data_IF_822354952010
#
_entry.id   IF_822354952010
#
_cell.length_a   1.000
_cell.length_b   1.000
_cell.length_c   1.000
_cell.angle_alpha   90.00
_cell.angle_beta   90.00
_cell.angle_gamma   90.00
#
_symmetry.space_group_name_H-M   'P 1'
#
loop_
_entity.id
_entity.type
_entity.pdbx_description
1 polymer ?
#
# COMPACT_ATOMS: atom_id res chain seq x y z
N UNK A 1 47.10 68.57 -74.78
CA UNK A 1 46.95 68.62 -76.86
C UNK A 1 46.16 67.26 -76.78
N UNK A 2 43.92 67.46 -77.20
CA UNK A 2 44.01 66.56 -77.49
C UNK A 2 43.19 65.37 -76.66
N UNK A 3 42.00 64.87 -75.79
CA UNK A 3 40.80 65.05 -76.06
C UNK A 3 40.99 63.10 -77.00
N UNK A 4 40.15 62.58 -75.83
CA UNK A 4 39.20 61.50 -76.52
C UNK A 4 38.58 60.90 -75.30
N UNK A 5 37.14 61.01 -75.40
CA UNK A 5 36.04 60.28 -74.18
C UNK A 5 36.06 58.63 -74.71
N UNK A 6 35.51 57.97 -73.49
CA UNK A 6 34.56 56.75 -73.54
C UNK A 6 34.08 56.52 -72.26
N UNK A 7 32.97 56.86 -72.01
CA UNK A 7 32.12 56.37 -70.84
C UNK A 7 31.45 55.02 -71.33
N UNK A 8 31.56 53.54 -70.43
CA UNK A 8 30.17 53.00 -69.88
C UNK A 8 30.29 52.17 -69.62
N UNK A 9 29.60 51.75 -67.92
CA UNK A 9 29.83 50.94 -67.46
C UNK A 9 30.81 49.10 -66.90
N UNK A 10 30.95 49.76 -65.71
CA UNK A 10 31.35 48.54 -64.58
C UNK A 10 30.20 47.86 -64.16
N UNK A 11 29.92 46.83 -65.24
CA UNK A 11 29.18 45.61 -64.81
C UNK A 11 29.91 45.06 -63.53
N UNK A 12 30.15 45.02 -62.29
CA UNK A 12 30.18 43.88 -61.43
C UNK A 12 29.19 43.15 -61.47
N UNK A 13 29.42 41.98 -62.22
CA UNK A 13 29.08 40.70 -62.12
C UNK A 13 29.33 40.42 -60.33
N UNK A 14 28.87 40.00 -59.71
CA UNK A 14 29.42 39.08 -58.78
C UNK A 14 28.32 38.19 -58.90
N UNK A 15 29.40 37.24 -59.97
CA UNK A 15 29.44 35.54 -59.49
C UNK A 15 29.20 35.35 -58.18
N UNK A 16 27.76 35.31 -57.78
CA UNK A 16 27.68 34.51 -56.91
C UNK A 16 27.84 32.83 -57.62
N UNK A 17 29.07 32.60 -56.76
CA UNK A 17 29.12 31.05 -56.96
C UNK A 17 28.38 30.48 -55.93
N UNK A 18 27.03 29.92 -57.19
CA UNK A 18 26.40 28.65 -56.46
C UNK A 18 27.13 28.04 -56.16
N UNK A 19 27.07 27.42 -55.16
CA UNK A 19 27.59 25.99 -54.44
C UNK A 19 26.72 25.17 -54.87
N UNK A 20 27.14 24.35 -55.95
CA UNK A 20 26.84 23.03 -56.40
C UNK A 20 26.50 21.83 -55.60
N UNK A 21 26.86 22.46 -54.19
CA UNK A 21 27.55 21.09 -53.16
C UNK A 21 25.99 21.11 -52.12
N UNK A 22 25.38 19.98 -52.20
CA UNK A 22 23.71 20.23 -50.96
C UNK A 22 24.70 20.25 -49.48
N UNK A 23 23.66 21.03 -48.91
CA UNK A 23 24.36 21.49 -47.50
C UNK A 23 24.60 20.39 -46.60
N UNK A 24 25.46 20.23 -45.34
CA UNK A 24 25.37 18.84 -44.68
C UNK A 24 23.80 18.78 -44.05
N UNK A 25 24.16 17.51 -43.78
CA UNK A 25 22.84 16.85 -43.01
C UNK A 25 22.80 17.41 -41.31
N UNK A 26 21.83 17.83 -40.93
CA UNK A 26 21.71 18.68 -39.92
C UNK A 26 21.48 17.31 -39.11
N UNK A 27 22.33 17.95 -37.53
CA UNK A 27 22.08 16.86 -36.36
C UNK A 27 21.36 17.40 -35.56
N UNK A 28 20.53 17.02 -35.48
CA UNK A 28 19.28 16.73 -34.49
C UNK A 28 20.26 16.55 -33.01
N UNK A 29 19.83 17.88 -32.04
CA UNK A 29 20.55 18.23 -30.43
C UNK A 29 19.32 17.32 -29.34
N UNK A 30 18.27 17.56 -29.65
CA UNK A 30 17.21 16.91 -28.54
C UNK A 30 15.47 17.22 -29.29
N UNK A 31 14.70 16.19 -28.65
CA UNK A 31 13.32 16.44 -29.13
C UNK A 31 12.68 16.20 -27.90
N UNK A 32 12.08 16.81 -27.33
CA UNK A 32 11.30 16.90 -25.84
C UNK A 32 9.88 17.38 -25.79
N UNK A 33 9.36 17.09 -24.93
CA UNK A 33 7.70 17.46 -24.82
C UNK A 33 7.88 18.82 -24.36
N UNK A 34 7.72 19.68 -24.89
CA UNK A 34 7.50 21.25 -24.27
C UNK A 34 6.10 21.39 -23.13
N UNK A 35 5.16 20.95 -23.76
CA UNK A 35 4.30 21.41 -23.33
C UNK A 35 3.40 20.05 -22.73
N UNK A 36 2.98 19.90 -21.17
CA UNK A 36 2.24 18.56 -20.85
C UNK A 36 0.41 18.53 -21.50
N UNK A 37 0.46 19.98 -21.28
CA UNK A 37 -1.03 20.18 -21.76
C UNK A 37 -1.41 19.90 -23.12
N UNK A 38 -1.12 20.39 -23.86
CA UNK A 38 -1.11 20.19 -25.62
C UNK A 38 -0.30 19.36 -25.93
N UNK A 39 0.57 18.62 -25.45
CA UNK A 39 1.40 17.72 -25.91
C UNK A 39 2.48 18.25 -26.95
N UNK A 40 2.94 19.76 -27.24
CA UNK A 40 3.77 20.13 -27.85
C UNK A 40 5.35 19.60 -27.69
N UNK A 41 5.71 19.64 -29.03
CA UNK A 41 7.46 19.27 -29.05
C UNK A 41 7.81 20.39 -29.59
N UNK A 42 9.10 20.28 -28.33
CA UNK A 42 10.35 21.13 -28.77
C UNK A 42 11.45 20.31 -29.62
N UNK A 43 12.26 21.12 -30.47
CA UNK A 43 12.94 20.29 -31.30
C UNK A 43 14.03 21.04 -31.66
N UNK A 44 15.20 20.91 -31.17
CA UNK A 44 16.70 21.22 -31.27
C UNK A 44 17.74 20.63 -32.15
N UNK A 45 18.53 21.01 -33.01
CA UNK A 45 19.44 21.07 -33.74
C UNK A 45 20.36 21.81 -33.81
N UNK A 46 22.02 21.21 -34.25
CA UNK A 46 22.86 22.01 -34.50
C UNK A 46 23.49 22.70 -36.35
N UNK A 47 23.11 23.87 -35.83
CA UNK A 47 23.97 24.67 -36.75
C UNK A 47 24.44 24.01 -38.05
N UNK A 48 24.26 23.88 -39.20
CA UNK A 48 25.39 22.86 -40.06
C UNK A 48 26.41 23.69 -40.59
N UNK A 49 27.49 23.07 -40.55
CA UNK A 49 28.70 23.81 -41.03
C UNK A 49 28.65 24.28 -42.50
N UNK A 50 28.15 23.94 -43.53
CA UNK A 50 27.85 24.36 -44.06
C UNK A 50 27.08 26.29 -44.44
N UNK A 51 27.90 26.95 -44.81
CA UNK A 51 27.94 28.53 -45.12
C UNK A 51 26.38 28.80 -45.66
N UNK A 52 25.97 28.23 -46.45
CA UNK A 52 25.15 28.92 -47.12
C UNK A 52 23.80 28.00 -47.03
N UNK A 53 23.32 27.08 -45.81
CA UNK A 53 22.06 26.82 -45.86
C UNK A 53 20.93 28.48 -45.19
N UNK A 54 20.03 27.87 -46.30
CA UNK A 54 18.93 28.79 -46.21
C UNK A 54 17.59 28.30 -45.50
N UNK A 55 17.44 27.35 -44.97
CA UNK A 55 16.27 27.16 -44.28
C UNK A 55 16.32 25.49 -44.06
N UNK A 56 15.63 24.82 -43.12
CA UNK A 56 15.63 23.67 -42.71
C UNK A 56 13.83 23.16 -42.90
N UNK A 57 14.10 21.98 -43.18
CA UNK A 57 12.37 21.46 -43.40
C UNK A 57 12.62 20.14 -42.33
N UNK A 58 11.22 20.20 -41.41
CA UNK A 58 10.82 19.82 -40.44
C UNK A 58 9.90 18.39 -40.65
N UNK A 59 10.27 17.17 -40.25
CA UNK A 59 10.06 16.10 -41.02
C UNK A 59 9.00 15.22 -39.82
N UNK A 60 7.98 14.67 -39.44
CA UNK A 60 7.41 14.16 -38.38
C UNK A 60 6.95 12.86 -38.68
N UNK A 61 6.92 11.18 -38.31
CA UNK A 61 6.52 10.58 -38.96
C UNK A 61 4.49 10.36 -38.45
N UNK A 62 3.87 10.22 -39.39
CA UNK A 62 2.76 10.59 -39.57
C UNK A 62 2.40 9.17 -39.97
N UNK A 63 1.20 8.16 -39.73
CA UNK A 63 0.89 6.95 -40.48
C UNK A 63 1.78 6.42 -41.07
N UNK A 64 2.98 6.36 -40.57
CA UNK A 64 3.93 5.48 -41.02
C UNK A 64 4.49 6.59 -42.28
N UNK A 65 4.84 7.23 -42.39
CA UNK A 65 5.46 8.31 -43.73
C UNK A 65 5.80 9.71 -43.24
N UNK A 66 6.80 9.77 -43.02
CA UNK A 66 7.94 11.17 -43.29
C UNK A 66 7.34 12.15 -43.80
N UNK A 67 6.51 12.97 -43.18
CA UNK A 67 5.21 14.26 -43.70
C UNK A 67 6.52 15.76 -43.32
N UNK A 68 6.81 16.22 -44.42
CA UNK A 68 7.22 17.29 -44.09
C UNK A 68 6.02 18.41 -43.07
N UNK A 69 6.13 18.72 -41.82
CA UNK A 69 5.86 19.53 -41.78
C UNK A 69 5.60 20.82 -41.41
N UNK A 70 7.27 21.07 -41.25
CA UNK A 70 7.11 23.00 -41.17
C UNK A 70 8.58 23.37 -42.03
N UNK A 71 8.81 24.62 -42.46
CA UNK A 71 10.26 25.16 -43.11
C UNK A 71 10.54 26.20 -42.17
N UNK A 72 11.70 26.16 -41.67
CA UNK A 72 12.35 26.93 -40.32
C UNK A 72 13.46 27.68 -41.63
N UNK A 73 13.16 29.15 -41.13
CA UNK A 73 14.85 29.90 -41.92
C UNK A 73 15.47 29.68 -41.15
N UNK A 74 17.00 29.69 -41.50
CA UNK A 74 18.28 29.47 -40.78
C UNK A 74 18.44 31.41 -40.59
N UNK A 75 19.09 31.81 -39.50
CA UNK A 75 19.53 30.76 -38.53
C UNK A 75 19.11 30.38 -37.52
N UNK A 76 17.67 29.71 -37.61
CA UNK A 76 16.81 29.31 -36.27
C UNK A 76 17.74 27.95 -36.25
N UNK A 77 17.56 27.25 -34.66
CA UNK A 77 18.62 25.85 -34.70
C UNK A 77 17.13 25.45 -33.81
N UNK A 78 16.05 25.53 -33.71
CA UNK A 78 14.72 24.98 -32.59
C UNK A 78 13.59 25.27 -33.60
N UNK A 79 12.59 24.47 -33.54
CA UNK A 79 10.92 24.53 -33.75
C UNK A 79 10.00 23.85 -32.71
N UNK A 80 8.60 24.61 -32.77
CA UNK A 80 8.23 24.07 -31.62
C UNK A 80 6.29 23.35 -32.83
N UNK A 81 6.62 22.25 -32.41
CA UNK A 81 5.60 21.63 -33.22
C UNK A 81 4.57 21.57 -32.16
N UNK A 82 3.51 22.38 -32.85
CA UNK A 82 2.30 22.57 -31.58
C UNK A 82 0.79 21.66 -33.11
N UNK A 83 1.35 20.83 -33.67
CA UNK A 83 0.35 20.16 -34.68
C UNK A 83 -0.34 20.81 -35.72
N UNK A 84 -0.43 22.20 -35.60
CA UNK A 84 -1.01 22.69 -36.41
C UNK A 84 -1.88 22.79 -38.15
N UNK A 85 -1.34 22.34 -39.07
CA UNK A 85 -2.51 22.16 -39.97
C UNK A 85 -2.39 20.47 -40.26
N UNK A 86 -1.67 19.80 -39.71
CA UNK A 86 -1.03 18.01 -39.52
C UNK A 86 -2.21 17.93 -39.07
N UNK A 87 -2.43 16.26 -38.57
CA UNK A 87 -2.80 15.56 -37.77
C UNK A 87 -2.50 15.77 -36.01
N UNK A 88 -3.05 16.22 -35.08
CA UNK A 88 -2.84 16.68 -33.65
C UNK A 88 -1.61 15.90 -33.40
N UNK A 89 -0.86 16.73 -33.04
CA UNK A 89 0.31 15.75 -31.40
C UNK A 89 -0.13 15.58 -30.87
N UNK A 90 0.39 14.37 -30.68
CA UNK A 90 -0.29 13.54 -29.67
C UNK A 90 0.89 12.71 -28.62
N UNK A 91 1.81 13.57 -28.67
CA UNK A 91 2.76 13.00 -27.56
C UNK A 91 2.91 12.89 -26.04
N UNK A 92 1.51 13.43 -26.07
CA UNK A 92 0.83 12.92 -24.20
C UNK A 92 0.69 11.93 -24.56
N UNK A 93 0.41 10.63 -25.31
CA UNK A 93 -0.56 8.86 -25.47
C UNK A 93 0.33 8.38 -25.98
N UNK A 94 1.25 9.17 -26.88
CA UNK A 94 2.73 8.10 -27.43
C UNK A 94 3.90 8.83 -28.07
N UNK A 95 4.99 8.53 -28.26
CA UNK A 95 5.82 8.76 -28.67
C UNK A 95 5.86 9.24 -30.40
N UNK A 96 6.66 10.33 -30.84
CA UNK A 96 6.39 10.69 -31.53
C UNK A 96 7.91 10.82 -32.29
N UNK A 97 7.93 11.02 -34.03
CA UNK A 97 9.32 10.65 -34.43
C UNK A 97 9.79 11.72 -34.99
N UNK A 98 10.44 12.15 -35.64
CA UNK A 98 11.15 13.74 -35.82
C UNK A 98 12.67 13.22 -36.38
N UNK A 99 12.04 14.08 -37.89
CA UNK A 99 13.91 13.67 -38.76
C UNK A 99 13.98 15.50 -39.48
N UNK A 100 15.01 15.61 -39.84
CA UNK A 100 15.18 17.05 -40.16
C UNK A 100 16.36 16.78 -41.78
N UNK A 101 16.26 18.17 -42.71
CA UNK A 101 16.72 18.30 -43.75
C UNK A 101 17.13 19.44 -44.00
N UNK A 102 17.99 20.30 -44.94
CA UNK A 102 18.81 21.23 -44.75
C UNK A 102 18.51 21.55 -46.04
N UNK A 103 18.10 22.93 -46.40
CA UNK A 103 18.10 23.41 -48.06
C UNK A 103 18.94 24.92 -48.00
N UNK A 104 19.87 25.11 -48.99
CA UNK A 104 20.68 26.18 -49.15
C UNK A 104 20.48 27.23 -50.21
N UNK A 105 20.89 28.13 -50.08
CA UNK A 105 20.21 29.15 -51.30
C UNK A 105 20.06 29.09 -52.37
N UNK A 106 21.12 28.27 -52.80
CA UNK A 106 20.68 27.61 -54.18
C UNK A 106 19.50 26.50 -54.65
N UNK A 107 18.55 26.25 -53.46
CA UNK A 107 17.57 25.12 -53.47
C UNK A 107 17.91 23.99 -53.68
N UNK A 108 19.66 23.25 -53.45
CA UNK A 108 19.64 22.17 -53.12
C UNK A 108 19.49 21.70 -51.42
N UNK A 109 18.97 20.39 -51.67
CA UNK A 109 18.22 19.96 -50.47
C UNK A 109 19.77 18.81 -50.20
N UNK A 110 19.72 18.68 -48.77
CA UNK A 110 20.78 17.89 -48.11
C UNK A 110 19.55 16.57 -48.12
N UNK A 111 20.40 15.46 -47.94
CA UNK A 111 19.38 14.36 -47.11
C UNK A 111 18.55 14.41 -46.01
N UNK A 112 17.38 13.85 -45.89
CA UNK A 112 17.07 14.09 -44.27
C UNK A 112 18.09 13.21 -43.69
N UNK A 113 18.11 13.27 -42.12
CA UNK A 113 18.58 12.62 -41.56
C UNK A 113 18.50 11.19 -41.74
N UNK A 114 19.41 10.43 -41.75
CA UNK A 114 19.22 9.25 -42.92
C UNK A 114 18.06 8.24 -42.96
N UNK A 115 17.52 7.76 -44.14
CA UNK A 115 16.97 6.58 -43.98
C UNK A 115 18.12 5.37 -44.75
N UNK A 116 18.59 4.63 -44.07
CA UNK A 116 19.65 3.35 -44.27
C UNK A 116 20.61 3.61 -44.65
N UNK A 117 22.04 3.12 -44.51
CA UNK A 117 21.86 1.59 -43.17
C UNK A 117 21.52 2.27 -41.71
N UNK A 118 21.61 3.30 -41.36
CA UNK A 118 21.53 3.77 -39.91
C UNK A 118 20.05 5.11 -40.19
N UNK A 119 18.92 4.29 -39.95
CA UNK A 119 17.93 5.48 -39.47
C UNK A 119 18.34 6.16 -38.73
N UNK A 120 17.90 7.48 -38.32
CA UNK A 120 18.59 8.43 -37.67
C UNK A 120 17.05 9.28 -36.99
N UNK A 121 16.35 9.07 -36.92
CA UNK A 121 15.12 10.07 -36.15
C UNK A 121 15.53 9.78 -34.91
N UNK A 122 15.20 11.00 -34.33
CA UNK A 122 14.84 11.51 -32.93
C UNK A 122 13.01 10.81 -32.48
N UNK A 123 13.08 10.93 -31.41
CA UNK A 123 12.15 10.39 -30.72
C UNK A 123 11.72 11.31 -29.33
N UNK A 124 10.13 11.72 -28.95
CA UNK A 124 9.88 12.25 -27.92
C UNK A 124 9.61 10.62 -27.36
N UNK A 125 9.92 11.05 -25.61
CA UNK A 125 9.52 10.20 -24.48
C UNK A 125 8.10 10.20 -23.92
N UNK A 126 7.65 9.03 -23.82
CA UNK A 126 6.28 8.87 -23.10
C UNK A 126 6.18 7.91 -22.18
N UNK A 127 5.93 8.68 -20.92
CA UNK A 127 5.84 7.86 -19.34
C UNK A 127 4.71 7.47 -19.31
N UNK A 128 4.02 6.17 -18.57
CA UNK A 128 3.13 5.83 -18.49
C UNK A 128 2.41 5.12 -16.54
N UNK A 129 2.15 5.54 -15.91
CA UNK A 129 2.01 4.87 -14.28
C UNK A 129 0.97 3.49 -14.25
N UNK A 130 1.14 2.49 -13.55
CA UNK A 130 0.27 1.83 -13.60
C UNK A 130 0.65 0.97 -11.92
N UNK A 131 -0.74 1.00 -11.40
CA UNK A 131 -0.55 0.35 -10.18
C UNK A 131 0.26 -1.16 -10.00
N UNK A 132 1.30 -0.98 -9.37
CA UNK A 132 1.94 -2.95 -9.24
C UNK A 132 1.78 -3.10 -7.48
N UNK A 133 2.71 -4.15 -7.43
CA UNK A 133 3.32 -4.36 -6.22
C UNK A 133 4.54 -4.65 -6.40
N UNK A 134 5.30 -4.49 -5.28
CA UNK A 134 7.04 -4.71 -4.85
C UNK A 134 6.66 -5.99 -3.32
N UNK A 135 7.16 -7.08 -3.52
CA UNK A 135 7.29 -7.79 -2.27
C UNK A 135 6.01 -7.61 -1.28
N UNK A 136 4.96 -7.64 -2.38
CA UNK A 136 3.48 -7.40 -1.55
C UNK A 136 2.92 -6.08 -0.62
N UNK A 137 4.40 -5.00 -1.03
CA UNK A 137 3.18 -3.80 -0.99
C UNK A 137 3.16 -2.88 -2.29
N UNK A 138 2.16 -2.05 -1.96
CA UNK A 138 1.69 -1.60 -3.47
C UNK A 138 2.57 -0.26 -3.86
N UNK A 139 3.10 -0.19 -5.23
CA UNK A 139 3.38 0.84 -5.55
C UNK A 139 3.29 1.14 -7.19
N UNK A 140 3.24 2.23 -7.22
CA UNK A 140 3.30 3.00 -8.54
C UNK A 140 4.59 2.56 -9.60
N UNK A 141 3.88 1.71 -10.57
CA UNK A 141 5.46 0.93 -11.99
C UNK A 141 5.32 2.37 -12.77
N UNK A 142 6.45 3.02 -13.12
CA UNK A 142 6.28 3.90 -14.39
C UNK A 142 6.91 3.61 -15.05
N UNK A 143 6.80 3.05 -16.34
CA UNK A 143 7.07 2.78 -18.08
C UNK A 143 7.33 3.58 -18.86
N UNK A 144 8.28 3.92 -19.79
CA UNK A 144 8.66 4.63 -20.20
C UNK A 144 9.35 4.05 -21.85
N UNK A 145 9.15 4.37 -22.88
CA UNK A 145 10.48 4.24 -23.98
C UNK A 145 11.48 5.07 -24.35
N UNK A 146 12.53 4.70 -24.29
CA UNK A 146 13.86 5.22 -24.49
C UNK A 146 14.01 6.35 -24.90
N UNK A 147 14.39 6.84 -25.04
CA UNK A 147 15.24 8.16 -26.36
C UNK A 147 16.11 7.13 -26.76
N UNK A 148 16.02 7.74 -27.78
CA UNK A 148 16.66 6.84 -28.82
C UNK A 148 17.97 8.38 -29.99
N UNK A 149 19.10 7.60 -30.43
CA UNK A 149 19.73 8.77 -31.47
C UNK A 149 20.57 9.85 -30.78
N UNK A 150 21.02 9.51 -29.95
CA UNK A 150 22.28 9.87 -29.07
C UNK A 150 23.19 9.44 -29.00
N UNK A 151 24.22 9.75 -29.94
CA UNK A 151 25.21 8.71 -30.64
C UNK A 151 25.99 8.23 -29.33
N UNK A 152 26.20 9.08 -28.35
CA UNK A 152 27.02 8.73 -26.85
C UNK A 152 25.77 8.06 -25.96
N UNK A 153 24.87 7.54 -26.68
CA UNK A 153 23.79 7.32 -25.82
C UNK A 153 23.52 7.78 -24.70
N UNK A 154 22.23 7.31 -24.11
CA UNK A 154 21.83 7.91 -22.76
C UNK A 154 22.75 7.61 -21.42
N UNK A 155 22.68 8.27 -20.24
CA UNK A 155 23.82 8.35 -19.41
C UNK A 155 22.86 7.39 -18.34
N UNK A 156 21.65 8.62 -17.95
CA UNK A 156 20.69 8.13 -16.63
C UNK A 156 19.08 8.84 -17.23
N UNK A 157 18.31 8.26 -16.51
CA UNK A 157 16.90 9.34 -16.39
C UNK A 157 16.61 9.07 -15.16
N UNK A 158 16.58 10.62 -15.32
CA UNK A 158 15.90 11.08 -13.73
C UNK A 158 14.38 10.97 -13.37
N UNK A 159 14.05 10.67 -12.77
CA UNK A 159 12.39 10.68 -12.63
C UNK A 159 12.41 11.58 -11.31
N UNK A 160 10.93 12.47 -11.57
CA UNK A 160 10.91 13.31 -11.14
C UNK A 160 9.22 13.18 -10.57
N UNK A 161 8.37 13.57 -9.53
CA UNK A 161 7.54 13.39 -8.85
C UNK A 161 6.96 14.76 -8.07
N UNK A 162 5.98 14.76 -8.59
CA UNK A 162 4.92 15.82 -8.16
C UNK A 162 3.72 15.28 -7.19
N UNK A 163 3.60 15.35 -5.64
CA UNK A 163 3.01 15.09 -4.93
C UNK A 163 1.03 15.87 -4.11
N UNK A 164 0.45 15.84 -4.46
CA UNK A 164 -0.57 16.51 -4.38
C UNK A 164 -0.83 18.15 -4.96
N UNK A 165 -0.31 18.02 -6.15
CA UNK A 165 0.46 19.15 -6.66
C UNK A 165 0.45 20.37 -6.22
N UNK A 166 2.05 19.80 -5.33
CA UNK A 166 2.97 20.79 -5.03
C UNK A 166 3.96 21.34 -5.22
N UNK A 167 5.35 20.44 -5.18
CA UNK A 167 6.41 20.86 -5.94
C UNK A 167 7.07 19.49 -7.20
N UNK A 168 7.84 20.17 -7.64
CA UNK A 168 8.48 18.80 -8.39
C UNK A 168 9.98 18.60 -7.94
N UNK A 169 9.51 17.39 -7.24
CA UNK A 169 11.14 17.18 -6.71
C UNK A 169 11.65 15.76 -7.91
N UNK A 170 13.16 15.53 -7.52
CA UNK A 170 13.63 14.51 -7.81
C UNK A 170 13.52 13.38 -7.31
N UNK A 171 13.18 12.38 -7.91
CA UNK A 171 12.54 10.90 -6.98
C UNK A 171 13.04 10.12 -6.97
N UNK A 172 14.11 9.74 -8.27
CA UNK A 172 15.48 8.67 -8.42
C UNK A 172 15.97 9.13 -9.57
N UNK A 173 17.18 8.60 -10.18
CA UNK A 173 17.52 8.13 -11.18
C UNK A 173 18.03 6.87 -11.47
N UNK A 174 17.84 6.22 -12.54
CA UNK A 174 18.34 4.71 -13.07
C UNK A 174 18.73 4.93 -14.05
N UNK A 175 19.79 3.98 -14.67
CA UNK A 175 20.56 3.81 -15.76
C UNK A 175 20.37 4.16 -16.80
N UNK A 176 20.53 4.42 -17.95
CA UNK A 176 20.30 4.67 -19.16
C UNK A 176 19.95 3.46 -20.18
N UNK A 177 20.03 2.38 -19.68
CA UNK A 177 19.44 0.96 -20.22
C UNK A 177 18.19 0.74 -19.29
N UNK A 178 17.92 1.41 -18.28
CA UNK A 178 16.66 1.12 -17.59
C UNK A 178 15.10 1.88 -18.70
N UNK A 179 13.98 1.25 -18.81
CA UNK A 179 12.76 1.98 -18.35
C UNK A 179 11.68 1.68 -18.26
N UNK A 180 11.82 1.41 -16.73
CA UNK A 180 10.77 0.91 -15.79
C UNK A 180 11.55 1.42 -14.58
N UNK A 181 10.47 1.91 -13.26
CA UNK A 181 10.58 2.48 -11.96
C UNK A 181 9.73 1.81 -11.36
N UNK A 182 9.79 1.80 -10.30
CA UNK A 182 8.62 1.43 -8.92
C UNK A 182 8.70 2.12 -7.61
N UNK A 183 7.78 3.57 -7.51
CA UNK A 183 7.88 4.20 -6.48
C UNK A 183 6.72 3.45 -5.59
N UNK A 184 7.89 3.13 -4.64
CA UNK A 184 6.87 2.36 -3.02
C UNK A 184 6.85 3.50 -2.16
N UNK A 185 6.57 2.93 -1.09
CA UNK A 185 5.64 3.25 -0.02
C UNK A 185 4.84 4.60 -0.32
N UNK A 186 4.18 4.25 -1.50
CA UNK A 186 2.88 5.59 -1.21
C UNK A 186 1.59 5.40 -0.39
N UNK A 187 1.11 6.72 -0.31
CA UNK A 187 -0.14 6.89 0.13
C UNK A 187 -1.63 6.69 -0.53
N UNK A 188 -2.42 5.70 0.02
CA UNK A 188 -3.53 6.08 -0.17
C UNK A 188 -4.68 7.65 -0.45
N UNK A 189 -5.19 7.17 -1.35
CA UNK A 189 -6.20 8.83 -1.75
C UNK A 189 -5.18 9.53 -1.80
N UNK A 190 -3.87 9.56 -2.34
CA UNK A 190 -3.34 10.85 -2.98
C UNK A 190 -2.93 10.31 -4.92
N UNK A 191 -2.55 11.93 -5.22
CA UNK A 191 -2.26 12.20 -6.24
C UNK A 191 -0.76 12.56 -6.63
N UNK A 192 -0.42 11.29 -7.22
CA UNK A 192 1.27 11.47 -7.82
C UNK A 192 1.06 11.90 -9.43
N UNK A 193 2.06 12.80 -9.52
CA UNK A 193 2.28 13.44 -11.25
C UNK A 193 3.64 13.26 -11.50
N UNK A 194 3.94 12.66 -12.57
CA UNK A 194 5.39 12.36 -12.65
C UNK A 194 5.69 12.71 -14.20
N UNK A 195 7.17 13.24 -14.38
CA UNK A 195 8.01 13.07 -15.78
C UNK A 195 9.10 12.51 -15.60
N UNK A 196 9.46 11.78 -16.45
CA UNK A 196 10.95 11.76 -16.99
C UNK A 196 11.69 12.29 -17.75
N UNK A 197 12.73 12.42 -17.40
CA UNK A 197 14.28 13.19 -18.36
C UNK A 197 15.38 12.15 -18.17
N UNK A 198 15.37 12.10 -19.43
CA UNK A 198 16.68 11.29 -20.01
C UNK A 198 18.15 12.80 -20.23
N UNK A 199 19.49 12.44 -19.87
CA UNK A 199 20.15 12.75 -19.93
C UNK A 199 21.73 12.05 -20.57
N UNK A 200 21.95 12.69 -21.78
CA UNK A 200 22.99 12.03 -22.26
C UNK A 200 24.17 11.83 -21.32
N UNK A 201 25.37 10.80 -22.30
CA UNK A 201 26.35 11.25 -21.77
C UNK A 201 27.40 12.41 -22.00
N UNK A 202 27.01 13.37 -23.57
CA UNK A 202 27.56 14.67 -23.32
C UNK A 202 26.51 15.91 -22.52
N UNK A 203 25.68 15.19 -21.89
CA UNK A 203 24.59 16.17 -21.09
C UNK A 203 23.61 17.00 -21.51
N UNK A 204 23.41 16.94 -22.94
CA UNK A 204 21.77 16.83 -24.02
C UNK A 204 20.95 16.08 -22.92
N UNK A 205 19.69 16.64 -22.60
CA UNK A 205 17.92 16.45 -21.85
C UNK A 205 17.18 16.41 -23.03
N UNK A 206 16.19 15.06 -22.88
CA UNK A 206 14.52 15.41 -23.48
C UNK A 206 14.10 14.55 -21.90
N UNK A 207 12.68 15.58 -22.12
CA UNK A 207 11.86 15.15 -20.97
C UNK A 207 10.90 14.71 -21.67
N UNK A 208 9.96 13.40 -21.21
CA UNK A 208 8.67 12.93 -21.52
C UNK A 208 7.70 13.86 -21.09
N UNK A 209 6.21 13.41 -21.84
CA UNK A 209 5.10 13.90 -21.12
C UNK A 209 4.75 13.57 -19.39
N UNK A 210 3.88 14.32 -19.04
CA UNK A 210 3.41 14.84 -17.86
C UNK A 210 2.66 13.69 -17.54
N UNK A 211 2.67 12.68 -16.87
CA UNK A 211 1.28 11.69 -16.20
C UNK A 211 1.08 11.47 -15.20
N UNK A 212 -0.15 11.49 -14.38
CA UNK A 212 -0.62 11.51 -12.92
C UNK A 212 -1.49 10.51 -12.83
N UNK A 213 -1.27 9.59 -11.41
CA UNK A 213 -2.02 8.40 -10.91
C UNK A 213 -2.15 8.98 -9.38
N UNK A 214 -4.00 8.57 -9.46
CA UNK A 214 -4.60 9.05 -8.02
C UNK A 214 -4.17 7.47 -7.42
N UNK A 215 -4.46 7.16 -6.66
CA UNK A 215 -3.97 6.01 -5.36
C UNK A 215 -5.58 6.35 -4.98
N UNK A 216 -6.08 4.65 -5.37
CA UNK A 216 -7.01 4.30 -4.87
C UNK A 216 -7.11 2.47 -4.16
N UNK A 217 -5.84 2.55 -2.86
CA UNK A 217 -5.60 1.50 -2.56
C UNK A 217 -6.79 0.84 -2.05
N UNK A 218 -6.36 -0.74 -2.00
CA UNK A 218 -7.71 -1.68 -0.91
C UNK A 218 -7.91 -0.82 0.25
N UNK A 219 -9.05 -1.10 0.91
CA UNK A 219 -8.92 -0.49 2.03
C UNK A 219 -9.43 -1.89 3.23
N UNK A 220 -8.46 -1.98 4.32
CA UNK A 220 -8.21 -3.07 5.01
C UNK A 220 -9.10 -2.93 6.43
N UNK A 221 -9.35 -3.98 7.24
CA UNK A 221 -10.25 -3.49 8.57
C UNK A 221 -9.63 -2.36 9.36
N UNK A 222 -10.10 -1.78 9.82
CA UNK A 222 -9.54 -0.43 10.50
C UNK A 222 -9.24 -1.17 12.27
N UNK A 223 -10.69 -2.36 12.33
CA UNK A 223 -10.13 -2.70 13.29
C UNK A 223 -10.07 -4.45 13.67
N UNK A 224 -10.23 -4.60 14.75
CA UNK A 224 -10.53 -6.20 14.96
C UNK A 224 -10.66 -6.78 16.37
N UNK A 225 -11.46 -6.45 17.43
CA UNK A 225 -11.98 -6.64 18.65
C UNK A 225 -12.55 -8.12 19.06
N UNK A 226 -11.59 -8.49 19.88
CA UNK A 226 -11.89 -10.25 20.86
C UNK A 226 -12.53 -9.50 21.56
N UNK A 227 -13.80 -10.16 21.74
CA UNK A 227 -14.58 -9.72 22.60
C UNK A 227 -14.79 -10.41 23.60
N UNK A 228 -14.28 -11.56 23.91
CA UNK A 228 -14.11 -12.88 25.05
C UNK A 228 -13.33 -14.17 24.33
N UNK A 229 -13.05 -14.59 25.86
CA UNK A 229 -12.75 -16.01 25.41
C UNK A 229 -13.30 -16.90 26.93
N UNK A 230 -14.42 -17.48 26.71
CA UNK A 230 -15.64 -17.89 27.73
C UNK A 230 -15.40 -19.41 27.64
N UNK A 231 -15.38 -20.15 28.97
CA UNK A 231 -15.68 -21.39 29.32
C UNK A 231 -17.30 -21.73 29.03
N UNK A 232 -17.85 -22.72 28.22
CA UNK A 232 -19.11 -22.85 28.29
C UNK A 232 -19.23 -24.20 28.50
N UNK A 233 -20.81 -24.19 29.15
CA UNK A 233 -21.00 -25.46 29.64
C UNK A 233 -20.54 -27.11 29.34
N UNK A 234 -20.49 -26.89 27.90
CA UNK A 234 -19.46 -28.40 27.62
C UNK A 234 -18.03 -28.72 27.57
N UNK A 235 -17.52 -27.46 28.62
CA UNK A 235 -15.97 -27.42 29.26
C UNK A 235 -14.94 -27.10 27.29
N UNK A 236 -15.55 -26.70 26.49
CA UNK A 236 -14.61 -25.49 25.78
C UNK A 236 -14.94 -24.20 25.64
N UNK A 237 -13.59 -23.29 25.11
CA UNK A 237 -13.33 -22.22 25.08
C UNK A 237 -14.13 -21.40 24.03
N UNK A 238 -15.33 -20.63 24.12
CA UNK A 238 -15.61 -20.33 22.90
C UNK A 238 -15.07 -18.58 22.78
N UNK A 239 -14.39 -18.02 21.58
CA UNK A 239 -13.87 -17.19 21.55
C UNK A 239 -14.77 -16.26 20.27
N UNK A 240 -15.01 -15.24 21.05
CA UNK A 240 -15.80 -13.91 20.04
C UNK A 240 -14.72 -13.06 19.36
N UNK A 241 -15.32 -12.48 17.85
CA UNK A 241 -14.71 -11.34 17.75
C UNK A 241 -15.30 -10.53 17.32
N UNK A 242 -15.36 -9.28 17.45
CA UNK A 242 -15.83 -7.97 16.85
C UNK A 242 -15.28 -7.46 15.48
N UNK A 243 -15.72 -7.49 14.36
CA UNK A 243 -14.74 -6.82 13.44
C UNK A 243 -15.44 -5.75 12.12
N UNK A 244 -14.58 -5.05 11.72
CA UNK A 244 -15.02 -3.95 10.99
C UNK A 244 -15.56 -4.26 9.58
N UNK A 245 -16.81 -4.15 9.58
CA UNK A 245 -17.21 -4.39 8.25
C UNK A 245 -17.28 -3.35 7.49
N UNK A 246 -17.00 -1.97 7.33
CA UNK A 246 -16.70 -1.29 6.19
C UNK A 246 -15.54 -1.27 5.44
N UNK A 247 -14.87 -1.83 5.73
CA UNK A 247 -13.78 -2.33 4.51
C UNK A 247 -14.54 -3.17 3.45
N UNK A 248 -14.01 -2.72 2.19
CA UNK A 248 -14.38 -3.08 0.93
C UNK A 248 -13.48 -4.25 0.40
N UNK A 249 -12.12 -4.84 1.01
CA UNK A 249 -11.68 -5.59 0.41
C UNK A 249 -11.86 -7.22 1.28
N UNK A 250 -11.32 -8.00 -0.10
CA UNK A 250 -10.92 -9.52 0.63
C UNK A 250 -10.82 -9.30 2.06
N UNK A 251 -11.70 -10.25 3.20
CA UNK A 251 -11.47 -10.21 4.21
C UNK A 251 -10.70 -11.82 4.47
N UNK A 252 -9.99 -11.55 4.52
CA UNK A 252 -9.27 -13.05 5.04
C UNK A 252 -8.87 -13.03 6.38
N UNK A 253 -9.26 -13.55 7.53
CA UNK A 253 -8.69 -13.35 8.75
C UNK A 253 -7.87 -14.83 9.14
N UNK A 254 -6.92 -15.21 9.85
CA UNK A 254 -6.39 -16.43 10.77
C UNK A 254 -6.27 -16.47 12.09
N UNK A 255 -7.19 -17.19 12.66
CA UNK A 255 -6.98 -17.68 14.21
C UNK A 255 -6.35 -18.21 14.76
N UNK A 256 -5.44 -17.57 15.70
CA UNK A 256 -3.71 -18.09 16.36
C UNK A 256 -4.61 -18.52 18.24
N UNK A 257 -3.97 -19.53 18.20
CA UNK A 257 -3.63 -20.38 19.91
C UNK A 257 -2.21 -20.01 19.95
N UNK A 258 -1.84 -19.29 21.28
CA UNK A 258 -0.63 -19.90 21.88
C UNK A 258 -0.81 -20.22 23.97
N UNK A 259 -0.28 -20.65 24.48
CA UNK A 259 -0.23 -21.27 25.59
C UNK A 259 0.82 -20.25 26.45
N UNK A 260 0.83 -19.18 25.79
CA UNK A 260 1.39 -18.09 26.84
C UNK A 260 1.21 -16.33 25.57
N UNK A 261 1.06 -15.61 26.96
CA UNK A 261 1.15 -14.68 26.08
C UNK A 261 2.25 -13.89 24.87
N UNK A 262 3.43 -14.37 25.29
CA UNK A 262 4.54 -14.15 24.43
C UNK A 262 5.15 -15.30 23.82
N UNK A 263 4.38 -16.03 23.59
CA UNK A 263 4.68 -17.82 23.13
C UNK A 263 4.52 -17.32 21.65
N UNK A 264 4.92 -18.54 20.91
CA UNK A 264 4.68 -19.24 19.73
C UNK A 264 3.02 -19.28 19.79
N UNK A 265 2.58 -18.78 18.64
CA UNK A 265 1.56 -18.97 17.95
C UNK A 265 0.96 -19.76 17.04
N UNK A 266 -0.18 -20.96 17.53
CA UNK A 266 -0.32 -21.69 16.46
C UNK A 266 -2.02 -21.03 15.68
N UNK A 267 -1.81 -21.51 14.06
CA UNK A 267 -3.16 -21.35 13.52
C UNK A 267 -3.89 -22.39 13.72
N UNK A 268 -4.95 -22.37 14.40
CA UNK A 268 -6.37 -22.94 15.09
C UNK A 268 -7.27 -22.80 13.69
N UNK A 269 -7.61 -22.03 13.39
CA UNK A 269 -8.53 -21.65 11.94
C UNK A 269 -8.43 -20.22 10.97
N UNK A 270 -8.57 -20.91 9.73
CA UNK A 270 -8.16 -19.44 8.62
C UNK A 270 -10.41 -19.67 8.23
N UNK A 271 -10.42 -18.30 7.96
CA UNK A 271 -11.30 -17.74 7.10
C UNK A 271 -11.19 -17.09 5.76
N UNK A 272 -12.06 -17.15 4.39
CA UNK A 272 -11.82 -16.58 3.22
C UNK A 272 -13.45 -16.00 3.01
N UNK A 273 -12.60 -14.50 2.88
CA UNK A 273 -13.93 -13.57 2.27
C UNK A 273 -14.97 -13.25 3.30
N UNK A 274 -14.68 -13.04 4.64
CA UNK A 274 -15.56 -13.24 5.33
C UNK A 274 -16.37 -11.74 6.02
N UNK A 275 -17.33 -11.61 6.12
CA UNK A 275 -18.74 -10.53 6.22
C UNK A 275 -19.32 -10.23 7.02
N UNK A 276 -19.37 -11.20 7.48
CA UNK A 276 -20.32 -10.76 9.36
C UNK A 276 -19.43 -10.19 9.89
N UNK A 277 -20.85 -9.42 10.74
CA UNK A 277 -19.66 -8.30 12.13
C UNK A 277 -19.12 -9.15 13.05
N UNK A 278 -19.49 -10.42 13.58
CA UNK A 278 -19.03 -11.14 14.63
C UNK A 278 -18.55 -12.74 13.79
N UNK A 279 -17.34 -12.76 14.54
CA UNK A 279 -16.94 -14.18 14.27
C UNK A 279 -16.83 -14.85 15.76
N UNK A 280 -17.08 -16.03 15.75
CA UNK A 280 -17.25 -16.78 16.95
C UNK A 280 -16.64 -18.66 16.43
N UNK A 281 -15.81 -18.75 17.56
CA UNK A 281 -14.95 -19.92 17.29
C UNK A 281 -15.27 -20.75 18.40
N UNK A 282 -15.45 -22.45 18.99
CA UNK A 282 -15.27 -23.12 19.78
C UNK A 282 -14.02 -23.94 19.85
N UNK A 283 -13.26 -23.86 20.62
CA UNK A 283 -11.89 -24.87 20.62
C UNK A 283 -12.00 -25.55 21.75
N UNK A 284 -12.02 -27.10 21.63
CA UNK A 284 -11.64 -28.51 22.48
C UNK A 284 -10.20 -28.17 23.16
N UNK A 285 -9.92 -27.66 24.13
CA UNK A 285 -8.48 -27.56 24.77
C UNK A 285 -9.04 -27.52 26.70
N UNK A 286 -7.92 -28.05 27.26
CA UNK A 286 -8.07 -27.86 28.58
C UNK A 286 -8.38 -27.23 29.29
N UNK A 287 -9.58 -26.74 29.55
CA UNK A 287 -10.08 -25.31 29.97
C UNK A 287 -9.68 -24.68 31.66
N UNK A 288 -9.06 -25.76 32.20
CA UNK A 288 -8.25 -25.35 33.48
C UNK A 288 -6.92 -24.79 33.31
N UNK A 289 -6.51 -24.76 31.90
CA UNK A 289 -5.19 -23.82 31.72
C UNK A 289 -5.25 -22.41 30.70
N UNK A 290 -4.57 -21.68 30.72
CA UNK A 290 -4.95 -20.31 30.09
C UNK A 290 -4.15 -20.20 28.41
N UNK A 291 -5.11 -20.07 28.31
CA UNK A 291 -4.99 -20.30 26.22
C UNK A 291 -5.47 -18.67 25.95
N UNK A 292 -4.17 -18.15 25.20
CA UNK A 292 -4.90 -16.69 24.60
C UNK A 292 -4.99 -17.32 22.90
N UNK A 293 -5.68 -15.99 22.28
CA UNK A 293 -6.09 -15.87 21.35
C UNK A 293 -6.27 -15.00 20.74
N UNK A 294 -5.96 -14.85 19.29
CA UNK A 294 -5.89 -13.50 18.69
C UNK A 294 -6.38 -13.82 16.84
N UNK A 295 -7.11 -12.91 16.41
CA UNK A 295 -7.36 -12.68 14.92
C UNK A 295 -6.63 -12.02 13.74
N UNK A 296 -6.30 -12.08 12.78
CA UNK A 296 -5.45 -11.42 12.20
C UNK A 296 -5.83 -11.61 10.86
N UNK A 297 -6.46 -10.11 10.17
CA UNK A 297 -6.62 -10.05 9.27
C UNK A 297 -5.49 -9.67 8.09
N UNK A 298 -5.20 -10.88 6.96
CA UNK A 298 -4.18 -11.20 5.99
C UNK A 298 -4.84 -10.25 4.72
N UNK A 299 -3.27 -9.88 4.13
CA UNK A 299 -3.32 -9.64 2.70
C UNK A 299 -3.50 -10.57 1.68
N UNK A 300 -3.60 -10.38 0.68
CA UNK A 300 -3.54 -11.09 -0.66
C UNK A 300 -1.76 -12.36 -0.52
N UNK A 301 -1.45 -11.84 0.11
CA UNK A 301 0.22 -12.14 0.49
C UNK A 301 0.45 -13.01 1.20
N UNK A 302 -0.28 -13.20 2.51
CA UNK A 302 -0.49 -13.89 3.52
C UNK A 302 -0.02 -13.07 4.72
N UNK A 303 0.71 -11.65 4.55
CA UNK A 303 1.13 -11.00 5.28
C UNK A 303 -0.29 -10.43 6.66
N UNK A 304 -0.17 -10.35 7.95
CA UNK A 304 -1.22 -9.91 9.08
C UNK A 304 -1.01 -8.42 8.50
N UNK A 305 -2.15 -7.27 8.65
CA UNK A 305 -2.22 -6.05 8.14
C UNK A 305 -2.54 -5.65 10.04
N UNK A 306 -3.71 -6.49 10.26
CA UNK A 306 -4.19 -5.82 11.65
C UNK A 306 -4.15 -7.13 12.33
N UNK A 307 -3.97 -6.49 13.67
CA UNK A 307 -4.54 -8.10 14.72
C UNK A 307 -5.35 -7.30 15.71
N UNK A 308 -6.38 -8.38 16.28
CA UNK A 308 -6.95 -8.30 17.74
C UNK A 308 -6.69 -7.88 18.86
N UNK A 309 -6.82 -7.19 20.29
CA UNK A 309 -6.35 -7.37 21.28
C UNK A 309 -6.15 -9.14 21.64
N UNK A 310 -5.89 -9.22 22.73
CA UNK A 310 -5.60 -10.52 22.94
C UNK A 310 -6.94 -11.08 24.21
N UNK A 311 -7.79 -12.30 23.66
CA UNK A 311 -8.49 -12.77 24.62
C UNK A 311 -7.65 -14.06 25.54
N UNK A 312 -8.29 -14.20 26.78
CA UNK A 312 -7.89 -15.14 27.02
C UNK A 312 -9.14 -15.48 28.32
N UNK A 313 -9.19 -17.18 28.74
CA UNK A 313 -9.97 -17.92 29.29
C UNK A 313 -9.42 -17.23 30.80
N UNK A 314 -10.78 -17.36 31.59
CA UNK A 314 -10.52 -17.30 32.90
C UNK A 314 -10.21 -18.73 33.58
N UNK A 315 -9.26 -19.04 34.53
CA UNK A 315 -8.50 -20.29 35.57
C UNK A 315 -9.07 -20.21 36.49
N UNK A 316 -10.46 -20.79 37.20
CA UNK A 316 -10.82 -20.78 38.71
C UNK A 316 -10.01 -22.30 39.11
N UNK A 317 -9.76 -21.76 40.32
CA UNK A 317 -9.53 -23.25 41.54
C UNK A 317 -9.83 -23.27 43.02
N UNK A 318 -10.28 -24.40 43.84
CA UNK A 318 -11.05 -23.92 44.84
C UNK A 318 -10.61 -25.06 45.65
N UNK A 319 -10.02 -24.45 46.85
CA UNK A 319 -9.68 -25.43 47.83
C UNK A 319 -10.24 -25.80 49.24
N UNK A 320 -10.72 -26.99 49.47
CA UNK A 320 -11.69 -27.24 50.52
C UNK A 320 -10.41 -27.22 51.58
N UNK A 321 -11.58 -26.32 52.85
CA UNK A 321 -11.13 -26.69 54.23
C UNK A 321 -11.52 -26.88 55.45
N UNK A 322 -10.86 -27.51 56.48
CA UNK A 322 -11.14 -28.49 57.50
C UNK A 322 -12.67 -27.84 58.21
N UNK A 323 -12.44 -26.46 58.13
CA UNK A 323 -13.69 -25.81 59.05
C UNK A 323 -14.63 -24.97 58.13
N UNK A 324 -14.72 -26.21 57.22
CA UNK A 324 -16.42 -25.80 56.27
C UNK A 324 -16.30 -24.67 55.43
N UNK A 325 -14.88 -24.38 55.32
CA UNK A 325 -14.57 -22.70 53.99
C UNK A 325 -14.05 -23.52 52.93
N UNK A 326 -14.24 -22.92 51.40
CA UNK A 326 -14.17 -22.94 50.05
C UNK A 326 -13.04 -21.91 49.88
N UNK A 327 -11.66 -22.04 49.66
CA UNK A 327 -10.91 -20.86 48.94
C UNK A 327 -10.95 -21.11 47.88
N UNK A 328 -11.58 -20.07 47.08
CA UNK A 328 -11.75 -20.24 45.85
C UNK A 328 -10.78 -18.67 44.56
N UNK A 329 -9.76 -19.37 44.02
CA UNK A 329 -8.97 -18.30 43.62
C UNK A 329 -9.08 -18.16 42.18
N UNK A 330 -9.20 -17.53 41.38
CA UNK A 330 -9.30 -17.12 40.07
C UNK A 330 -8.12 -16.43 39.34
N UNK A 331 -7.69 -16.39 37.86
CA UNK A 331 -6.87 -15.42 37.09
C UNK A 331 -7.99 -14.28 37.08
N UNK A 332 -7.76 -12.89 36.55
CA UNK A 332 -7.74 -11.61 35.68
C UNK A 332 -8.49 -12.52 34.42
N UNK A 333 -9.29 -11.83 33.97
CA UNK A 333 -9.81 -11.44 32.43
C UNK A 333 -8.53 -10.82 32.00
N UNK A 334 -8.11 -11.84 30.76
CA UNK A 334 -6.85 -10.78 30.40
C UNK A 334 -7.42 -9.97 29.15
N UNK A 335 -6.87 -8.33 29.11
CA UNK A 335 -6.79 -7.33 28.21
C UNK A 335 -8.04 -7.08 27.54
N UNK A 336 -9.57 -7.07 28.35
CA UNK A 336 -10.78 -6.05 27.64
C UNK A 336 -9.88 -4.80 27.46
N UNK A 337 -10.04 -3.74 25.84
CA UNK A 337 -10.14 -3.19 26.32
C UNK A 337 -11.12 -1.73 26.91
N UNK A 338 -11.87 -2.23 27.48
CA UNK A 338 -12.98 -1.53 28.47
C UNK A 338 -12.24 -1.67 29.67
N UNK A 339 -11.23 -2.64 29.78
CA UNK A 339 -11.04 -3.48 31.55
C UNK A 339 -12.28 -4.14 32.27
N UNK A 340 -12.05 -4.77 33.30
CA UNK A 340 -13.00 -5.74 33.73
C UNK A 340 -13.64 -5.05 34.50
N UNK A 341 -15.16 -4.43 34.86
CA UNK A 341 -15.90 -3.87 35.57
C UNK A 341 -16.66 -5.13 36.99
N UNK A 342 -16.34 -6.38 36.64
CA UNK A 342 -17.03 -7.10 37.90
C UNK A 342 -16.81 -8.57 37.76
N UNK A 343 -16.17 -9.42 38.52
CA UNK A 343 -16.90 -10.73 39.25
C UNK A 343 -17.85 -10.77 40.04
N UNK A 344 -18.08 -12.01 39.07
CA UNK A 344 -19.36 -12.52 39.72
C UNK A 344 -19.32 -13.69 40.05
N UNK A 345 -19.12 -14.35 41.68
CA UNK A 345 -19.09 -15.56 42.00
C UNK A 345 -20.26 -16.75 42.02
N UNK A 346 -20.38 -17.45 41.48
CA UNK A 346 -21.45 -18.72 41.51
C UNK A 346 -21.17 -19.69 41.87
N UNK A 347 -21.82 -20.13 42.52
CA UNK A 347 -21.93 -21.50 43.23
C UNK A 347 -23.10 -22.28 43.33
N UNK A 348 -23.00 -23.82 42.53
CA UNK A 348 -23.90 -24.62 42.85
C UNK A 348 -23.40 -25.84 43.59
N UNK A 349 -24.96 -26.34 44.41
CA UNK A 349 -25.10 -27.21 45.48
C UNK A 349 -25.79 -28.53 44.69
N UNK A 350 -25.07 -29.66 45.21
CA UNK A 350 -25.78 -30.64 44.49
C UNK A 350 -26.41 -30.38 43.07
N UNK A 351 -25.67 -30.11 42.12
CA UNK A 351 -26.29 -30.21 40.46
C UNK A 351 -27.44 -29.03 40.64
N UNK A 352 -27.51 -28.31 41.34
CA UNK A 352 -28.87 -27.25 41.50
C UNK A 352 -28.78 -26.28 40.73
N UNK A 353 -29.03 -25.36 40.14
CA UNK A 353 -28.90 -23.60 39.91
C UNK A 353 -28.59 -23.01 40.14
N UNK A 354 -26.87 -22.84 39.30
CA UNK A 354 -25.99 -21.91 39.85
C UNK A 354 -26.97 -20.67 40.53
N UNK A 355 -26.20 -20.16 41.82
CA UNK A 355 -26.66 -19.42 42.50
C UNK A 355 -25.51 -18.18 42.89
N UNK A 356 -25.51 -16.97 43.08
CA UNK A 356 -24.50 -15.58 43.07
C UNK A 356 -24.06 -15.59 44.48
N UNK A 357 -23.54 -15.63 44.60
CA UNK A 357 -22.88 -15.86 46.55
C UNK A 357 -22.47 -14.54 46.71
N UNK A 358 -20.94 -13.84 45.82
CA UNK A 358 -20.43 -12.44 45.96
C UNK A 358 -20.29 -12.06 44.78
N UNK A 359 -19.50 -11.02 44.93
CA UNK A 359 -19.05 -10.25 43.54
C UNK A 359 -18.30 -8.87 43.97
N UNK A 360 -16.95 -9.22 43.38
CA UNK A 360 -16.08 -8.34 43.58
C UNK A 360 -15.00 -7.26 42.18
N UNK A 361 -15.24 -6.56 42.31
CA UNK A 361 -14.17 -5.91 41.24
C UNK A 361 -12.49 -5.90 40.89
N UNK A 362 -11.59 -6.37 42.22
CA UNK A 362 -10.25 -6.13 42.50
C UNK A 362 -10.07 -7.67 42.38
N UNK A 363 -10.56 -8.04 43.81
CA UNK A 363 -10.10 -9.12 44.41
C UNK A 363 -9.69 -10.41 43.01
N UNK A 364 -9.27 -10.87 43.15
CA UNK A 364 -9.13 -12.36 42.65
C UNK A 364 -8.98 -13.99 43.28
N UNK A 365 -9.92 -13.46 44.59
CA UNK A 365 -10.09 -15.04 45.33
C UNK A 365 -11.08 -14.47 46.06
N UNK A 366 -11.97 -16.03 46.82
CA UNK A 366 -12.79 -15.66 48.17
C UNK A 366 -12.48 -16.52 48.50
N UNK A 367 -13.60 -16.54 49.81
CA UNK A 367 -13.77 -17.48 50.67
C UNK A 367 -15.00 -17.93 51.34
N UNK A 368 -15.46 -18.89 50.62
CA UNK A 368 -16.93 -19.40 51.29
C UNK A 368 -16.99 -20.28 52.04
N UNK A 369 -17.89 -19.64 53.27
CA UNK A 369 -18.18 -20.12 54.35
C UNK A 369 -19.54 -20.92 54.28
N UNK A 370 -19.55 -22.45 54.55
CA UNK A 370 -20.59 -23.46 54.04
C UNK A 370 -21.52 -23.66 55.63
N UNK A 371 -21.20 -23.22 56.50
CA UNK A 371 -21.83 -23.09 58.27
C UNK A 371 -23.37 -23.37 57.85
N UNK A 372 -23.90 -22.05 57.17
CA UNK A 372 -25.42 -21.93 57.04
C UNK A 372 -25.38 -23.06 55.86
N UNK A 373 -25.01 -23.14 54.54
CA UNK A 373 -25.24 -24.24 53.54
C UNK A 373 -25.59 -26.02 54.28
N UNK A 374 -24.92 -26.12 55.08
CA UNK A 374 -24.00 -27.43 55.11
C UNK A 374 -24.31 -28.34 56.19
N UNK A 375 -25.23 -27.13 57.53
CA UNK A 375 -25.37 -27.44 58.98
C UNK A 375 -26.85 -27.26 58.77
N UNK A 376 -27.97 -26.47 57.94
CA UNK A 376 -29.65 -26.38 58.18
C UNK A 376 -29.99 -27.42 57.04
N UNK A 377 -29.59 -28.26 55.86
CA UNK A 377 -30.32 -28.60 55.30
C UNK A 377 -29.86 -30.04 55.25
N UNK A 378 -30.96 -30.70 55.71
CA UNK A 378 -31.08 -32.20 55.80
C UNK A 378 -30.72 -32.68 54.01
N UNK A 379 -29.90 -33.37 53.81
CA UNK A 379 -30.04 -34.16 52.35
C UNK A 379 -28.66 -33.75 51.33
N UNK A 380 -27.92 -32.70 51.84
CA UNK A 380 -26.85 -32.00 51.18
C UNK A 380 -25.91 -33.13 50.97
N UNK A 381 -25.34 -33.32 49.47
CA UNK A 381 -24.33 -34.62 49.23
C UNK A 381 -23.00 -34.09 49.80
N UNK A 382 -23.01 -32.79 50.20
CA UNK A 382 -21.52 -32.26 50.01
C UNK A 382 -21.08 -31.70 48.65
N UNK A 383 -21.43 -31.93 48.30
CA UNK A 383 -20.87 -31.33 46.20
C UNK A 383 -21.01 -29.70 46.42
N UNK A 384 -20.06 -29.09 46.47
CA UNK A 384 -20.34 -27.69 45.89
C UNK A 384 -19.31 -27.32 44.64
N UNK A 385 -19.92 -26.70 43.93
CA UNK A 385 -19.32 -26.26 42.33
C UNK A 385 -19.25 -24.81 42.21
N UNK A 386 -18.09 -24.16 41.61
CA UNK A 386 -17.90 -22.58 41.41
C UNK A 386 -17.39 -22.54 40.28
N UNK A 387 -17.84 -21.47 39.82
CA UNK A 387 -17.31 -20.70 38.91
C UNK A 387 -17.14 -19.49 38.61
N UNK A 388 -16.35 -18.15 37.92
CA UNK A 388 -17.05 -17.05 37.53
C UNK A 388 -16.78 -16.26 36.67
N UNK A 389 -17.73 -15.27 36.87
CA UNK A 389 -18.44 -14.22 35.84
C UNK A 389 -17.59 -13.30 35.67
N UNK A 390 -16.67 -12.92 34.47
CA UNK A 390 -16.24 -11.68 34.50
C UNK A 390 -17.37 -10.83 33.27
N UNK A 391 -17.60 -9.69 33.66
CA UNK A 391 -17.98 -8.53 32.53
C UNK A 391 -17.40 -7.21 32.49
N UNK A 392 -16.78 -7.34 31.23
CA UNK A 392 -16.39 -6.13 30.66
C UNK A 392 -17.03 -4.34 30.99
N UNK A 393 -16.62 -3.32 31.71
CA UNK A 393 -17.10 -2.50 31.27
C UNK A 393 -17.35 -1.92 29.97
N UNK A 394 -18.09 -0.46 30.02
CA UNK A 394 -18.68 0.19 28.85
C UNK A 394 -17.89 0.80 28.39
N UNK A 395 -16.44 0.35 28.94
CA UNK A 395 -15.35 1.68 27.83
C UNK A 395 -15.22 1.31 26.98
N UNK A 396 -15.27 0.09 26.68
CA UNK A 396 -14.58 -0.58 25.44
C UNK A 396 -15.20 0.50 24.24
N UNK A 397 -13.98 0.78 23.31
CA UNK A 397 -14.17 2.17 22.54
C UNK A 397 -15.26 1.46 21.04
N UNK A 398 -15.22 0.51 20.80
CA UNK A 398 -16.14 -0.22 19.91
C UNK A 398 -17.48 -0.69 20.31
N UNK A 399 -17.67 -0.02 21.55
CA UNK A 399 -19.63 -0.43 22.27
C UNK A 399 -19.77 -1.91 22.60
N UNK A 400 -18.70 -2.56 22.91
CA UNK A 400 -19.00 -4.10 23.06
C UNK A 400 -18.62 -4.66 24.86
N UNK A 401 -19.50 -5.24 24.92
CA UNK A 401 -19.32 -5.38 26.69
C UNK A 401 -19.10 -6.61 26.58
N UNK A 402 -18.18 -7.42 26.79
CA UNK A 402 -17.47 -8.76 27.08
C UNK A 402 -18.33 -9.14 28.22
N UNK A 403 -18.76 -10.72 28.09
CA UNK A 403 -18.92 -11.76 29.51
C UNK A 403 -17.69 -12.89 29.17
N UNK A 404 -17.59 -13.00 30.29
CA UNK A 404 -16.34 -14.51 29.98
C UNK A 404 -16.96 -15.42 31.50
N UNK A 405 -16.85 -16.70 31.37
CA UNK A 405 -17.02 -17.79 32.20
C UNK A 405 -15.66 -18.39 32.74
N UNK A 406 -15.63 -18.82 33.87
CA UNK A 406 -13.92 -19.69 33.98
C UNK A 406 -14.80 -20.62 34.08
N UNK A 407 -13.87 -22.32 33.85
CA UNK A 407 -14.09 -23.37 34.26
C UNK A 407 -14.95 -23.73 35.64
N UNK A 408 -15.43 -25.01 35.77
CA UNK A 408 -16.32 -25.32 36.92
C UNK A 408 -15.27 -26.40 37.30
N UNK A 409 -15.28 -25.85 38.95
CA UNK A 409 -14.24 -26.70 39.78
C UNK A 409 -15.66 -27.33 41.25
N UNK A 410 -15.98 -28.48 41.03
CA UNK A 410 -16.50 -29.43 41.49
C UNK A 410 -15.69 -30.20 42.69
N UNK A 411 -16.15 -29.91 44.34
CA UNK A 411 -15.18 -30.66 45.49
C UNK A 411 -16.59 -31.33 46.34
N UNK A 412 -15.84 -32.18 47.34
CA UNK A 412 -16.90 -32.45 48.12
C UNK A 412 -16.34 -32.49 49.71
N UNK A 413 -17.06 -31.70 50.18
CA UNK A 413 -16.72 -31.03 51.85
C UNK A 413 -17.06 -32.35 52.51
N UNK A 414 -16.76 -33.37 53.56
CA UNK A 414 -16.45 -34.05 54.24
C UNK A 414 -17.79 -33.31 55.58
N UNK A 415 -18.04 -34.29 56.06
CA UNK A 415 -19.17 -34.20 57.45
C UNK A 415 -18.08 -33.59 58.25
N UNK A 416 -18.30 -32.80 58.87
CA UNK A 416 -17.96 -32.55 60.48
C UNK A 416 -18.76 -33.57 61.65
N UNK A 417 -18.43 -34.30 62.17
CA UNK A 417 -19.13 -34.91 63.03
C UNK A 417 -19.22 -34.62 64.23
N UNK A 418 -20.05 -34.09 65.63
CA UNK A 418 -19.44 -33.37 66.66
C UNK A 418 -20.06 -34.45 67.29
N UNK A 419 -19.33 -34.89 67.78
CA UNK A 419 -19.63 -36.03 69.34
C UNK A 419 -19.62 -35.35 71.02
N UNK A 420 -20.46 -35.11 71.39
CA UNK A 420 -20.63 -34.53 72.75
C UNK A 420 -19.84 -35.39 73.58
N UNK A 421 -19.14 -34.61 74.64
CA UNK A 421 -17.61 -35.20 75.43
C UNK A 421 -18.74 -35.36 77.02
N UNK A 422 -19.97 -35.08 76.88
CA UNK A 422 -20.67 -34.54 78.28
C UNK A 422 -21.73 -35.11 77.88
N UNK A 423 -22.35 -36.08 78.62
CA UNK A 423 -23.92 -36.54 78.84
C UNK A 423 -24.51 -35.88 80.28
N UNK A 424 -25.49 -35.45 80.64
CA UNK A 424 -25.71 -35.09 82.01
C UNK A 424 -26.84 -36.34 82.15
N UNK A 425 -26.52 -36.82 83.00
CA UNK A 425 -28.15 -38.16 83.36
C UNK A 425 -29.67 -37.20 83.51
#
# INVERSE_FOLDING_TARGET
MIKCFYILFLLVVLLNKAYTQEPDIPLLDSVSVADPLTGSVYISWFPCDSPDVAKYIIFREINMNWEAIDTVLAPSTFYIDNGGNYPPIAANYHPELYRISAIDSAGNSSPMTLTSPIDMHHNTMYVFPYLDSVNCKMAIKLKWNKYIYWSENVNHYTIYVNINSTTWDSLSSVDGNISEFYHQSITDNTYYCYFIRAVSNSGRTSTSNQTCFYTNLPDFPSFINADYASVTTAQRIEISFTLDTSAIVIKNYILYRSDSEFGSYLQIASYNNYTALNLIYTDNVDVTKNWYYKLAAIDQCGNSVIESNLARNISVNVTSNDDLTEFIKWDTYFNWLGGVEIYNIYRIVDDSSPMLISSTVIDTFFTDALSDSAVNRTGVSGKFCYYIEAIETDSNPYGIKGKSNSNVVCLTQPPIVYIPNSFTP
#
